data_IF_692620313965
#
_entry.id   IF_692620313965
#
_cell.length_a   1.000
_cell.length_b   1.000
_cell.length_c   1.000
_cell.angle_alpha   90.00
_cell.angle_beta   90.00
_cell.angle_gamma   90.00
#
_symmetry.space_group_name_H-M   'P 1'
#
loop_
_entity.id
_entity.type
_entity.pdbx_description
1 polymer ?
#
# COMPACT_ATOMS: atom_id res chain seq x y z
N UNK A 1 6.07 -1.83 -4.54
CA UNK A 1 6.00 -2.12 -6.16
C UNK A 1 5.28 -2.86 -6.60
N UNK A 2 4.32 -3.26 -7.34
CA UNK A 2 3.40 -4.01 -8.03
C UNK A 2 4.20 -5.63 -8.29
N UNK A 3 3.43 -6.15 -7.74
CA UNK A 3 3.14 -8.16 -8.24
C UNK A 3 3.59 -8.04 -9.86
N UNK A 4 3.93 -8.77 -10.55
CA UNK A 4 3.70 -9.22 -11.65
C UNK A 4 2.06 -9.08 -12.29
N UNK A 5 1.83 -9.73 -11.43
CA UNK A 5 0.12 -10.44 -11.59
C UNK A 5 -0.58 -9.15 -11.17
N UNK A 6 -0.27 -7.97 -10.16
CA UNK A 6 -1.50 -7.06 -10.03
C UNK A 6 -0.67 -5.90 -10.99
N UNK A 7 0.18 -5.58 -11.80
CA UNK A 7 0.25 -4.74 -12.30
C UNK A 7 -0.42 -5.48 -14.00
N UNK A 8 0.18 -6.11 -14.31
CA UNK A 8 -0.97 -6.73 -15.47
C UNK A 8 -2.65 -6.65 -15.80
N UNK A 9 -2.88 -7.59 -14.13
CA UNK A 9 -4.53 -6.72 -13.98
C UNK A 9 -4.97 -5.55 -14.08
N UNK A 10 -4.15 -4.70 -13.39
CA UNK A 10 -4.29 -3.09 -13.71
C UNK A 10 -4.53 -2.52 -14.71
N UNK A 11 -3.43 -2.72 -15.79
CA UNK A 11 -3.04 -2.89 -16.80
C UNK A 11 -4.25 -3.09 -17.76
N UNK A 12 -4.13 -4.36 -18.04
CA UNK A 12 -5.09 -5.24 -19.03
C UNK A 12 -6.52 -5.34 -18.50
N UNK A 13 -6.68 -5.79 -17.37
CA UNK A 13 -7.97 -6.21 -16.61
C UNK A 13 -8.17 -7.57 -16.60
N UNK A 14 -8.90 -8.56 -15.49
CA UNK A 14 -8.97 -10.03 -15.68
C UNK A 14 -10.33 -10.23 -15.64
N UNK A 15 -10.01 -11.16 -15.46
CA UNK A 15 -11.57 -11.61 -15.17
C UNK A 15 -12.33 -11.71 -14.24
N UNK A 16 -11.87 -10.75 -12.99
CA UNK A 16 -12.46 -10.36 -11.72
C UNK A 16 -12.28 -9.15 -11.95
N UNK A 17 -11.43 -8.33 -12.58
CA UNK A 17 -11.00 -6.67 -12.66
C UNK A 17 -11.08 -6.02 -13.73
N UNK A 18 -11.41 -4.93 -13.36
CA UNK A 18 -11.19 -4.22 -15.19
C UNK A 18 -9.77 -3.28 -14.96
N UNK A 19 -9.27 -3.19 -16.44
CA UNK A 19 -8.46 -2.38 -17.12
C UNK A 19 -8.30 -0.92 -15.83
N UNK A 20 -7.34 -0.35 -15.61
CA UNK A 20 -7.38 0.64 -14.68
C UNK A 20 -7.17 2.10 -16.02
N UNK A 21 -8.19 2.78 -15.86
CA UNK A 21 -8.19 4.11 -16.76
C UNK A 21 -7.86 5.60 -15.77
N UNK A 22 -7.85 6.72 -16.18
CA UNK A 22 -7.64 8.13 -15.68
C UNK A 22 -8.65 8.46 -14.62
N UNK A 23 -9.21 7.73 -14.01
CA UNK A 23 -9.95 7.68 -12.68
C UNK A 23 -9.69 6.42 -11.71
N UNK A 24 -8.93 5.61 -12.27
CA UNK A 24 -8.65 4.74 -11.62
C UNK A 24 -7.61 4.79 -10.10
N UNK A 25 -7.63 4.50 -9.35
CA UNK A 25 -5.94 4.11 -8.68
C UNK A 25 -5.93 2.90 -7.41
N UNK A 26 -5.01 2.55 -7.03
CA UNK A 26 -4.24 1.49 -6.35
C UNK A 26 -3.09 2.08 -5.37
N UNK A 27 -3.51 2.07 -3.94
CA UNK A 27 -2.37 2.64 -3.09
C UNK A 27 -2.21 1.28 -2.04
N UNK A 28 -0.81 1.65 -1.85
CA UNK A 28 -0.63 1.05 -0.51
C UNK A 28 -0.86 1.68 0.31
N UNK A 29 -1.50 1.53 1.70
CA UNK A 29 -1.52 2.33 2.98
C UNK A 29 -0.95 2.34 4.00
N UNK A 30 0.29 2.83 4.69
CA UNK A 30 1.11 2.72 5.83
C UNK A 30 1.07 3.23 6.41
N UNK A 31 0.26 2.73 7.75
CA UNK A 31 -0.02 3.45 8.82
C UNK A 31 1.27 2.71 10.19
N UNK A 32 1.78 3.64 10.43
CA UNK A 32 2.98 3.85 11.66
C UNK A 32 1.74 3.85 13.19
N UNK A 33 2.41 3.16 14.08
CA UNK A 33 1.54 3.03 15.22
C UNK A 33 2.44 2.86 16.52
N UNK A 34 2.11 3.55 17.77
CA UNK A 34 3.26 3.55 18.93
C UNK A 34 1.94 3.45 19.96
N UNK A 35 2.09 2.37 20.69
CA UNK A 35 1.07 1.70 21.59
C UNK A 35 0.34 1.32 21.77
N UNK A 36 -0.13 0.62 20.47
CA UNK A 36 -1.20 1.08 19.53
C UNK A 36 -2.37 1.87 18.71
N UNK A 37 -1.86 2.75 18.73
CA UNK A 37 -2.32 3.84 18.40
C UNK A 37 -1.92 4.56 17.30
N UNK A 38 -2.59 4.64 15.86
CA UNK A 38 -1.76 5.29 14.53
C UNK A 38 -1.37 6.71 14.59
N UNK A 39 0.03 7.05 14.38
CA UNK A 39 0.89 8.48 14.53
C UNK A 39 1.26 8.37 13.81
N UNK A 40 0.90 8.18 12.26
CA UNK A 40 1.35 8.38 11.23
C UNK A 40 0.80 7.63 10.12
N UNK A 41 0.59 8.44 8.34
CA UNK A 41 -0.25 7.45 7.64
C UNK A 41 0.85 7.93 6.39
N UNK A 42 0.85 6.81 5.36
CA UNK A 42 1.65 7.17 4.20
C UNK A 42 1.10 6.49 3.38
N UNK A 43 0.71 6.91 1.85
CA UNK A 43 0.18 6.30 1.08
C UNK A 43 1.28 6.49 -0.08
N UNK A 44 1.49 5.40 -0.57
CA UNK A 44 2.33 5.17 -1.64
C UNK A 44 1.19 4.18 -3.03
N UNK A 45 1.65 4.89 -4.23
CA UNK A 45 0.35 4.70 -5.07
C UNK A 45 0.85 3.62 -5.94
N UNK A 46 0.07 2.42 -6.20
CA UNK A 46 0.47 1.89 -7.30
C UNK A 46 0.25 1.64 -8.67
N UNK A 47 -1.51 2.32 -8.74
CA UNK A 47 -1.75 2.88 -9.92
C UNK A 47 -2.22 4.21 -9.46
N UNK A 48 -1.73 5.31 -10.74
CA UNK A 48 -2.35 6.42 -10.73
C UNK A 48 -2.72 7.00 -11.54
N UNK A 49 -3.95 7.66 -12.15
CA UNK A 49 -4.48 9.00 -13.28
C UNK A 49 -3.61 8.12 -14.68
N UNK A 50 -3.67 7.03 -14.76
CA UNK A 50 -3.94 6.09 -15.97
C UNK A 50 -2.70 5.10 -16.22
N UNK A 51 -1.60 5.53 -15.15
CA UNK A 51 -0.41 5.02 -14.76
C UNK A 51 -0.39 4.16 -13.91
N UNK A 52 0.35 2.77 -14.41
CA UNK A 52 0.23 1.14 -13.38
C UNK A 52 1.66 1.53 -13.37
N UNK A 53 2.37 1.10 -12.16
CA UNK A 53 3.81 1.33 -11.85
C UNK A 53 4.33 0.33 -12.22
N UNK A 54 5.15 0.03 -12.93
CA UNK A 54 6.29 -1.31 -13.29
C UNK A 54 7.46 -1.02 -12.68
N UNK A 55 7.95 -0.63 -11.69
CA UNK A 55 9.18 -0.08 -11.01
C UNK A 55 9.42 -0.20 -9.32
N UNK A 56 9.92 -0.05 -8.87
CA UNK A 56 10.17 -0.26 -7.05
C UNK A 56 10.25 1.58 -6.94
N UNK A 57 9.51 1.58 -5.74
CA UNK A 57 8.88 3.19 -5.59
C UNK A 57 9.54 2.91 -4.28
N UNK A 58 10.76 3.98 -4.12
CA UNK A 58 11.45 4.26 -2.68
C UNK A 58 10.40 5.03 -1.71
N UNK A 59 10.40 4.98 -0.71
CA UNK A 59 9.35 5.46 0.44
C UNK A 59 10.05 5.96 1.72
N UNK A 60 10.15 7.28 1.92
CA UNK A 60 10.56 7.76 2.95
C UNK A 60 9.68 7.62 4.22
N UNK A 61 9.86 6.44 5.06
CA UNK A 61 9.14 6.54 5.99
C UNK A 61 9.37 7.59 7.16
N UNK A 62 10.03 8.07 7.35
CA UNK A 62 10.76 8.90 8.69
C UNK A 62 9.39 9.66 9.10
N UNK A 63 8.83 10.32 8.05
CA UNK A 63 7.31 10.93 8.23
C UNK A 63 6.03 10.33 9.59
N UNK A 64 6.27 8.70 9.75
CA UNK A 64 5.65 8.49 10.93
C UNK A 64 5.91 8.76 12.23
N UNK A 65 7.50 9.19 11.82
CA UNK A 65 8.15 9.23 13.44
C UNK A 65 8.50 7.81 14.31
N UNK A 66 8.70 8.12 15.30
CA UNK A 66 8.92 6.57 16.05
C UNK A 66 7.32 5.90 16.59
N UNK A 67 8.15 4.90 15.60
CA UNK A 67 6.96 3.79 15.99
C UNK A 67 7.29 2.43 16.34
N UNK A 68 6.43 1.63 16.85
CA UNK A 68 6.84 0.60 17.13
C UNK A 68 5.71 -0.57 16.38
N UNK A 69 5.31 -0.54 14.91
CA UNK A 69 4.49 -1.21 14.82
C UNK A 69 4.08 -0.57 13.02
N UNK A 70 4.51 -1.29 12.13
CA UNK A 70 3.86 -0.62 10.41
C UNK A 70 3.27 -1.84 10.04
N UNK A 71 1.69 -0.95 9.60
CA UNK A 71 0.46 -2.10 9.02
C UNK A 71 0.17 -1.63 8.10
N UNK A 72 0.28 -2.58 7.06
CA UNK A 72 0.30 -2.15 5.46
C UNK A 72 -1.29 -2.65 5.20
N UNK A 73 -1.64 -1.58 4.36
CA UNK A 73 -2.91 -1.98 3.78
C UNK A 73 -2.96 -1.24 2.30
N UNK A 74 -4.07 -2.10 1.65
CA UNK A 74 -4.39 -1.92 0.30
C UNK A 74 -5.98 -1.32 -0.26
N UNK A 75 -6.03 0.03 -0.82
CA UNK A 75 -6.88 0.51 -0.86
C UNK A 75 -6.60 0.28 -2.58
N UNK A 76 -7.98 0.21 -3.23
CA UNK A 76 -8.69 0.58 -5.00
C UNK A 76 -9.88 0.75 -5.69
N UNK A 77 -9.34 1.61 -6.34
CA UNK A 77 -10.84 1.93 -7.29
C UNK A 77 -11.87 1.28 -7.57
N UNK A 78 -11.43 0.01 -7.57
CA UNK A 78 -12.14 -1.02 -8.56
C UNK A 78 -12.32 -2.56 -7.14
N UNK A 79 -13.90 -2.36 -6.99
CA UNK A 79 -14.15 -2.61 -6.01
C UNK A 79 -15.32 -3.44 -6.23
N UNK A 80 -15.69 -4.22 -5.60
CA UNK A 80 -17.32 -4.81 -5.62
C UNK A 80 -17.84 -4.99 -4.00
N UNK A 81 -19.02 -5.11 -4.35
CA UNK A 81 -20.09 -5.02 -2.81
C UNK A 81 -20.40 -6.44 -2.47
N UNK A 82 -20.86 -7.21 -1.53
CA UNK A 82 -21.28 -8.67 -1.89
C UNK A 82 -21.52 -8.86 0.03
N UNK A 83 -23.10 -9.17 0.06
CA UNK A 83 -23.25 -9.26 1.63
C UNK A 83 -22.92 -7.62 2.14
N UNK A 84 -22.98 -7.09 1.70
CA UNK A 84 -22.71 -5.82 2.54
C UNK A 84 -20.95 -5.31 2.72
N UNK A 85 -20.47 -6.08 2.63
CA UNK A 85 -18.62 -5.94 2.14
C UNK A 85 -18.12 -5.64 1.48
N UNK A 86 -17.27 -4.79 1.21
CA UNK A 86 -16.59 -4.50 0.07
C UNK A 86 -15.43 -5.10 -0.24
N UNK A 87 -14.95 -5.65 -1.25
CA UNK A 87 -13.67 -6.56 -1.45
C UNK A 87 -13.33 -5.44 -2.96
N UNK A 88 -11.89 -5.38 -3.08
CA UNK A 88 -10.90 -5.28 -4.00
C UNK A 88 -10.79 -6.26 -5.27
N UNK A 89 -10.99 -5.46 -6.58
CA UNK A 89 -11.07 -7.15 -7.52
C UNK A 89 -10.04 -6.99 -8.30
N UNK A 90 -9.08 -6.06 -7.79
CA UNK A 90 -7.66 -6.71 -8.44
C UNK A 90 -6.90 -6.93 -7.80
N UNK A 91 -5.86 -7.95 -8.03
CA UNK A 91 -5.54 -8.48 -7.12
C UNK A 91 -4.26 -7.41 -5.63
N UNK A 92 -4.60 -8.32 -4.38
CA UNK A 92 -4.51 -7.32 -3.08
C UNK A 92 -3.14 -7.94 -2.62
N UNK A 93 -2.05 -7.68 -3.32
CA UNK A 93 -0.72 -8.02 -3.21
C UNK A 93 0.08 -7.11 -3.82
N UNK A 94 1.65 -6.61 -3.14
CA UNK A 94 2.67 -6.14 -3.12
C UNK A 94 3.78 -6.50 -2.84
N UNK A 95 4.97 -5.74 -3.21
CA UNK A 95 5.99 -6.16 -2.94
C UNK A 95 7.15 -5.59 -2.38
N UNK A 96 7.85 -5.83 -1.64
CA UNK A 96 8.39 -4.76 -0.23
C UNK A 96 9.87 -5.83 -0.31
N UNK A 97 11.17 -4.69 -0.66
CA UNK A 97 12.55 -4.75 -0.43
C UNK A 97 12.68 -3.61 0.13
N UNK A 98 14.07 -3.90 0.82
CA UNK A 98 15.02 -3.06 1.66
C UNK A 98 14.39 -2.37 2.69
N UNK A 99 13.43 -2.64 3.78
CA UNK A 99 13.18 -2.18 4.33
C UNK A 99 13.94 -1.84 6.10
N UNK A 100 14.03 -0.57 5.91
CA UNK A 100 15.51 -0.44 7.40
C UNK A 100 14.43 0.60 8.16
N UNK A 101 15.14 -0.01 8.74
CA UNK A 101 14.51 0.67 10.48
C UNK A 101 16.12 0.91 11.13
N UNK A 102 15.74 2.23 12.09
CA UNK A 102 16.82 2.48 13.47
C UNK A 102 16.15 2.31 14.90
N UNK A 103 16.62 1.43 15.36
CA UNK A 103 16.18 1.54 17.05
C UNK A 103 16.39 2.52 17.45
N UNK A 104 15.41 3.00 18.45
CA UNK A 104 15.50 4.62 18.76
C UNK A 104 16.19 3.54 20.37
N UNK A 105 16.73 3.86 21.18
CA UNK A 105 17.47 3.58 22.37
C UNK A 105 17.24 4.68 23.23
N UNK A 106 16.50 4.70 24.43
CA UNK A 106 15.98 5.31 25.45
C UNK A 106 17.76 5.70 26.35
N UNK A 107 18.04 6.85 26.57
CA UNK A 107 18.96 7.37 27.07
C UNK A 107 19.32 6.65 28.66
N UNK A 108 17.74 6.30 29.18
CA UNK A 108 17.64 5.94 30.36
C UNK A 108 17.76 3.69 30.59
N UNK A 109 18.28 3.44 29.65
CA UNK A 109 17.98 2.43 30.03
C UNK A 109 18.85 1.57 29.76
N UNK A 110 18.64 0.46 29.89
CA UNK A 110 18.50 0.02 29.98
C UNK A 110 18.92 -1.00 29.62
#
# INVERSE_FOLDING_TARGET
ANTTWGYFAMKNGSAYSKAFGQDDYCNVIIYGRLRGVIVGTIKVPLAYKGKVFDSWIGVDLSGLGTVDELVFQMESSDNSTFDGVSYMNNPAYFCITDLYTRFYKSPIKQ
#
